data_IF_281784574812
#
_entry.id   IF_281784574812
#
_cell.length_a   1.000
_cell.length_b   1.000
_cell.length_c   1.000
_cell.angle_alpha   90.00
_cell.angle_beta   90.00
_cell.angle_gamma   90.00
#
_symmetry.space_group_name_H-M   'P 1'
#
loop_
_entity.id
_entity.type
_entity.pdbx_description
1 polymer ?
#
# COMPACT_ATOMS: atom_id res chain seq x y z
N UNK A 1 -7.10 -15.27 -33.61
CA UNK A 1 -7.96 -16.45 -33.13
C UNK A 1 -7.82 -16.30 -31.82
N UNK A 2 -8.22 -16.05 -31.33
CA UNK A 2 -8.35 -15.83 -29.58
C UNK A 2 -10.27 -15.50 -29.46
N UNK A 3 -11.05 -14.89 -30.71
CA UNK A 3 -12.31 -14.58 -30.43
C UNK A 3 -13.23 -16.07 -30.48
N UNK A 4 -12.64 -17.01 -30.69
CA UNK A 4 -13.47 -18.84 -30.55
C UNK A 4 -13.70 -19.45 -29.35
N UNK A 5 -12.47 -18.37 -28.42
CA UNK A 5 -12.95 -18.80 -26.64
C UNK A 5 -13.53 -17.54 -26.17
N UNK A 6 -13.68 -17.52 -25.01
CA UNK A 6 -14.43 -16.85 -24.66
C UNK A 6 -13.74 -16.73 -23.25
N UNK A 7 -13.58 -15.48 -22.38
CA UNK A 7 -12.27 -15.34 -20.78
C UNK A 7 -12.34 -16.02 -20.17
N UNK A 8 -13.29 -17.48 -19.61
CA UNK A 8 -13.23 -18.17 -19.23
C UNK A 8 -12.43 -19.68 -20.33
N UNK A 9 -12.39 -19.63 -21.32
CA UNK A 9 -11.30 -20.62 -22.15
C UNK A 9 -12.32 -21.96 -22.91
N UNK A 10 -14.00 -21.50 -22.41
CA UNK A 10 -14.92 -22.23 -23.63
C UNK A 10 -14.77 -21.59 -24.79
N UNK A 11 -15.14 -22.80 -25.79
CA UNK A 11 -15.01 -22.85 -27.00
C UNK A 11 -17.00 -21.91 -27.38
N UNK A 12 -16.83 -21.02 -28.09
CA UNK A 12 -17.65 -20.50 -28.02
C UNK A 12 -18.26 -20.35 -29.79
N UNK A 13 -17.27 -20.73 -30.27
CA UNK A 13 -16.60 -20.52 -31.96
C UNK A 13 -18.40 -21.41 -32.48
N UNK A 14 -18.77 -21.39 -33.87
CA UNK A 14 -20.02 -22.21 -34.81
C UNK A 14 -19.06 -23.52 -34.60
N UNK A 15 -20.34 -24.19 -34.63
CA UNK A 15 -19.93 -25.65 -34.15
C UNK A 15 -19.32 -26.51 -35.43
N UNK A 16 -18.00 -26.96 -35.75
CA UNK A 16 -17.35 -26.97 -36.51
C UNK A 16 -18.23 -28.17 -37.30
N UNK A 17 -18.24 -27.93 -38.54
CA UNK A 17 -18.98 -28.95 -39.56
C UNK A 17 -18.10 -29.99 -39.86
N UNK A 18 -17.97 -30.57 -38.97
CA UNK A 18 -17.67 -32.56 -39.28
C UNK A 18 -18.17 -33.48 -40.45
N UNK A 19 -17.51 -32.88 -41.51
CA UNK A 19 -18.27 -33.91 -42.15
C UNK A 19 -18.27 -35.80 -42.05
N UNK A 20 -18.65 -36.23 -41.82
CA UNK A 20 -18.99 -37.73 -42.17
C UNK A 20 -19.20 -38.18 -40.63
N UNK A 21 -20.85 -38.74 -40.41
CA UNK A 21 -21.55 -39.78 -39.87
C UNK A 21 -20.85 -40.33 -38.81
N UNK A 22 -20.64 -39.97 -37.12
CA UNK A 22 -20.30 -40.37 -36.36
C UNK A 22 -21.07 -39.93 -34.79
N UNK A 23 -22.07 -40.15 -34.82
CA UNK A 23 -23.03 -39.69 -33.29
C UNK A 23 -22.15 -38.78 -32.09
N UNK A 24 -22.81 -37.91 -31.91
CA UNK A 24 -22.51 -37.42 -30.74
C UNK A 24 -23.37 -36.11 -30.37
N UNK A 25 -23.63 -37.26 -28.95
CA UNK A 25 -25.12 -36.50 -28.30
C UNK A 25 -25.31 -35.28 -28.27
N UNK A 26 -26.53 -34.92 -28.72
CA UNK A 26 -27.72 -33.49 -28.68
C UNK A 26 -27.29 -32.86 -26.97
N UNK A 27 -26.39 -32.45 -26.66
CA UNK A 27 -26.49 -31.32 -25.08
C UNK A 27 -27.66 -30.26 -25.14
N UNK A 28 -28.76 -30.45 -25.48
CA UNK A 28 -30.01 -29.58 -25.04
C UNK A 28 -29.08 -28.70 -23.63
N UNK A 29 -29.74 -28.01 -23.31
CA UNK A 29 -29.45 -26.98 -22.32
C UNK A 29 -30.30 -27.58 -21.35
N UNK A 30 -29.87 -28.40 -20.08
CA UNK A 30 -30.68 -28.93 -19.24
C UNK A 30 -31.41 -27.51 -18.10
N UNK A 31 -32.77 -27.27 -18.94
CA UNK A 31 -33.52 -26.61 -17.91
C UNK A 31 -33.66 -27.68 -16.58
N UNK A 32 -33.11 -27.29 -15.50
CA UNK A 32 -33.32 -27.49 -14.43
C UNK A 32 -34.78 -27.44 -13.99
N UNK A 33 -35.58 -28.25 -14.07
CA UNK A 33 -37.26 -28.48 -13.83
C UNK A 33 -36.94 -28.80 -12.18
N UNK A 34 -37.56 -27.91 -11.19
CA UNK A 34 -37.10 -27.86 -9.75
C UNK A 34 -38.23 -28.79 -9.22
N UNK A 35 -39.04 -29.26 -9.84
CA UNK A 35 -40.30 -29.74 -9.67
C UNK A 35 -39.98 -31.87 -9.48
N UNK A 36 -38.38 -31.98 -9.99
CA UNK A 36 -37.77 -33.45 -10.39
C UNK A 36 -36.93 -33.92 -8.94
N UNK A 37 -36.63 -32.94 -8.61
CA UNK A 37 -35.75 -33.20 -7.43
C UNK A 37 -35.82 -33.31 -6.53
N UNK A 38 -37.42 -32.94 -5.95
CA UNK A 38 -37.89 -33.90 -5.03
C UNK A 38 -39.00 -34.87 -5.27
N UNK A 39 -38.79 -35.90 -5.32
CA UNK A 39 -39.21 -36.55 -5.41
C UNK A 39 -40.56 -37.14 -4.44
N UNK A 40 -41.30 -37.33 -4.90
CA UNK A 40 -42.80 -37.35 -3.85
C UNK A 40 -42.60 -38.69 -3.57
N UNK A 41 -41.69 -38.73 -2.00
CA UNK A 41 -41.69 -39.48 -1.16
C UNK A 41 -42.70 -39.41 -0.08
N UNK A 42 -43.84 -40.39 0.26
CA UNK A 42 -44.59 -41.00 0.42
C UNK A 42 -44.34 -40.30 2.49
N UNK A 43 -44.65 -39.25 2.86
CA UNK A 43 -44.72 -39.24 4.05
C UNK A 43 -45.17 -40.10 4.83
N UNK A 44 -44.44 -41.00 5.58
CA UNK A 44 -45.12 -41.89 6.74
C UNK A 44 -44.72 -41.13 8.17
N UNK A 45 -45.91 -41.19 8.74
CA UNK A 45 -45.66 -40.26 9.74
C UNK A 45 -45.31 -40.85 10.70
N UNK A 46 -43.68 -40.50 10.80
CA UNK A 46 -42.93 -40.56 12.00
C UNK A 46 -42.96 -39.28 13.16
N UNK A 47 -44.44 -39.10 13.79
CA UNK A 47 -44.83 -38.24 15.04
C UNK A 47 -43.23 -38.25 15.64
N UNK A 48 -41.98 -37.68 15.47
CA UNK A 48 -41.41 -38.03 16.97
C UNK A 48 -40.19 -36.96 17.32
N UNK A 49 -40.32 -35.67 17.96
CA UNK A 49 -39.56 -34.82 18.43
C UNK A 49 -37.89 -35.39 18.88
N UNK A 50 -37.03 -35.37 17.41
CA UNK A 50 -35.90 -35.61 17.93
C UNK A 50 -35.40 -33.94 18.12
N UNK A 51 -35.05 -33.88 19.80
CA UNK A 51 -34.39 -33.05 19.81
C UNK A 51 -32.96 -33.12 19.71
N UNK A 52 -32.79 -32.20 18.60
CA UNK A 52 -31.17 -32.33 17.90
C UNK A 52 -30.88 -31.36 19.16
N UNK A 53 -30.10 -31.94 19.99
CA UNK A 53 -28.93 -30.94 20.90
C UNK A 53 -28.25 -29.97 19.83
N UNK A 54 -28.89 -29.08 19.86
CA UNK A 54 -27.64 -28.00 18.40
C UNK A 54 -27.04 -27.65 19.70
N UNK A 55 -25.29 -28.36 19.20
CA UNK A 55 -24.31 -27.29 19.54
C UNK A 55 -23.47 -26.49 18.94
N UNK A 56 -24.05 -25.15 20.06
CA UNK A 56 -23.91 -24.15 20.43
C UNK A 56 -22.41 -24.25 20.58
N UNK A 57 -22.13 -23.35 19.30
CA UNK A 57 -20.68 -22.33 19.06
C UNK A 57 -20.02 -23.27 17.71
N UNK A 58 -20.58 -22.69 16.64
CA UNK A 58 -20.10 -22.35 15.35
C UNK A 58 -20.80 -21.32 14.83
N UNK A 59 -20.88 -19.78 15.26
CA UNK A 59 -21.67 -19.11 14.79
C UNK A 59 -21.67 -19.22 13.42
N UNK A 60 -22.15 -19.48 12.11
CA UNK A 60 -22.16 -19.28 10.67
C UNK A 60 -22.18 -17.63 10.35
N UNK A 61 -21.25 -16.94 10.74
CA UNK A 61 -21.43 -15.60 10.57
C UNK A 61 -20.47 -15.09 9.41
N UNK A 62 -21.74 -14.91 8.30
CA UNK A 62 -21.42 -14.47 6.92
C UNK A 62 -20.33 -13.29 6.93
N UNK A 63 -19.59 -13.28 6.47
CA UNK A 63 -18.28 -11.85 6.23
C UNK A 63 -18.73 -11.10 5.28
N UNK A 64 -19.10 -9.78 5.13
CA UNK A 64 -19.37 -9.09 4.58
C UNK A 64 -18.46 -9.16 3.36
N UNK A 65 -18.60 -8.31 2.44
CA UNK A 65 -17.65 -8.48 1.05
C UNK A 65 -16.73 -7.10 1.16
N UNK A 66 -17.22 -6.16 2.37
CA UNK A 66 -16.13 -5.27 2.55
C UNK A 66 -14.73 -5.94 3.78
N UNK A 67 -15.13 -6.61 4.29
CA UNK A 67 -14.44 -7.55 5.25
C UNK A 67 -13.70 -8.96 4.89
N UNK A 68 -13.87 -9.48 4.05
CA UNK A 68 -13.28 -10.09 3.15
C UNK A 68 -11.66 -9.95 3.02
N UNK A 69 -10.87 -10.33 4.03
CA UNK A 69 -9.47 -10.54 4.33
C UNK A 69 -9.11 -11.27 3.33
N UNK A 70 -8.43 -11.08 1.64
CA UNK A 70 -7.73 -12.64 1.10
C UNK A 70 -6.21 -12.59 1.55
N UNK A 71 -5.48 -11.47 2.29
CA UNK A 71 -4.20 -11.96 2.57
C UNK A 71 -3.71 -11.78 4.18
N UNK A 72 -3.10 -12.92 4.80
CA UNK A 72 -2.86 -12.94 6.15
C UNK A 72 -1.62 -11.76 6.03
N UNK A 73 -1.61 -11.74 7.78
CA UNK A 73 -1.21 -10.44 7.93
C UNK A 73 0.64 -10.76 7.89
N UNK A 74 0.82 -9.67 8.11
CA UNK A 74 2.69 -9.88 7.50
C UNK A 74 3.16 -10.39 9.01
N UNK A 75 2.99 -10.29 10.25
CA UNK A 75 3.14 -11.49 11.07
C UNK A 75 2.98 -12.27 10.99
N UNK A 76 1.48 -12.82 10.51
CA UNK A 76 1.42 -14.52 10.53
C UNK A 76 2.74 -14.77 9.24
N UNK A 77 3.02 -14.33 8.77
CA UNK A 77 4.02 -14.66 7.60
C UNK A 77 5.09 -14.52 7.74
N UNK A 78 6.10 -13.77 8.70
CA UNK A 78 7.50 -13.79 9.23
C UNK A 78 7.82 -14.16 10.63
N UNK A 79 6.07 -14.01 11.69
CA UNK A 79 6.71 -14.48 12.80
C UNK A 79 6.63 -13.46 13.91
N UNK A 80 7.07 -14.03 14.84
CA UNK A 80 7.55 -12.66 16.06
C UNK A 80 8.61 -11.89 16.18
N UNK A 81 9.49 -13.17 15.37
CA UNK A 81 10.75 -12.25 15.56
C UNK A 81 11.32 -11.31 14.76
N UNK A 82 10.66 -10.57 13.97
CA UNK A 82 10.96 -9.85 13.19
C UNK A 82 9.83 -8.92 12.89
N UNK A 83 10.17 -7.59 13.07
CA UNK A 83 9.06 -6.55 13.64
C UNK A 83 9.06 -6.19 11.86
N UNK A 84 7.87 -6.13 11.88
CA UNK A 84 7.26 -5.22 10.15
C UNK A 84 6.60 -4.27 10.74
N UNK A 85 7.79 -3.45 10.14
CA UNK A 85 7.08 -1.37 10.12
C UNK A 85 5.96 -1.47 8.92
N UNK A 86 5.06 -0.46 9.03
CA UNK A 86 4.42 -0.01 7.86
C UNK A 86 4.34 1.23 7.92
N UNK A 87 5.08 1.87 6.70
CA UNK A 87 5.13 3.41 6.87
C UNK A 87 4.83 3.69 5.57
N UNK A 88 3.41 4.48 5.49
CA UNK A 88 2.46 5.07 4.53
C UNK A 88 2.82 6.74 3.98
N UNK A 89 3.39 7.05 4.77
CA UNK A 89 4.06 8.32 4.44
C UNK A 89 5.57 8.94 4.77
N UNK A 90 6.26 9.34 4.05
CA UNK A 90 7.89 9.85 3.92
C UNK A 90 7.77 10.75 5.35
N UNK A 91 8.70 10.18 6.52
CA UNK A 91 9.12 10.91 7.62
C UNK A 91 10.03 12.52 7.15
N UNK A 92 10.03 12.97 5.82
CA UNK A 92 10.89 14.07 5.76
C UNK A 92 10.33 14.55 4.28
N UNK A 93 10.18 16.11 4.65
CA UNK A 93 9.58 16.80 3.46
C UNK A 93 10.50 16.44 2.12
N UNK A 94 9.99 16.73 0.76
CA UNK A 94 11.40 17.36 0.22
C UNK A 94 12.05 18.55 -0.44
N UNK A 95 10.95 19.59 0.50
CA UNK A 95 11.71 21.00 1.30
C UNK A 95 12.82 20.89 1.48
N UNK A 96 13.33 19.73 2.53
CA UNK A 96 14.28 19.49 3.48
C UNK A 96 15.32 18.91 2.70
N UNK A 97 16.69 19.07 2.67
CA UNK A 97 17.71 18.20 1.76
C UNK A 97 18.21 17.38 3.13
N UNK A 98 18.58 15.62 2.29
CA UNK A 98 18.82 14.38 3.17
C UNK A 98 19.78 14.64 4.04
N UNK A 99 21.43 15.73 3.38
CA UNK A 99 22.19 16.06 4.27
C UNK A 99 22.52 17.81 4.34
N UNK A 100 21.88 18.27 5.66
CA UNK A 100 22.13 19.38 5.69
C UNK A 100 23.23 20.08 5.23
N UNK A 101 23.07 21.52 4.47
CA UNK A 101 24.66 21.98 3.73
C UNK A 101 25.25 22.53 5.40
N UNK A 102 26.01 23.26 5.33
CA UNK A 102 27.17 24.68 5.79
C UNK A 102 26.30 25.80 5.58
N UNK A 103 25.79 26.40 6.62
CA UNK A 103 24.83 27.59 6.99
C UNK A 103 26.08 28.56 7.76
N UNK A 104 26.84 29.14 7.18
CA UNK A 104 27.34 30.11 7.92
C UNK A 104 26.50 31.56 8.04
N UNK A 105 25.37 32.05 9.08
CA UNK A 105 24.87 32.93 9.29
C UNK A 105 25.74 34.08 10.10
N UNK A 106 25.66 34.77 9.11
CA UNK A 106 26.26 35.75 9.59
C UNK A 106 25.02 37.09 9.71
N UNK A 107 25.07 37.69 10.99
CA UNK A 107 23.88 38.66 11.04
C UNK A 107 24.38 39.75 11.18
N UNK A 108 25.43 40.10 11.24
CA UNK A 108 26.17 41.87 11.19
C UNK A 108 27.53 41.32 10.08
N UNK A 109 27.86 42.21 9.60
CA UNK A 109 28.73 42.68 8.80
C UNK A 109 30.54 42.46 9.32
N UNK A 110 30.97 41.68 10.00
CA UNK A 110 32.28 41.44 10.54
C UNK A 110 33.74 41.40 9.06
N UNK A 111 33.92 42.63 8.76
CA UNK A 111 35.26 42.46 7.78
C UNK A 111 36.47 41.82 8.71
N UNK A 112 36.80 40.67 7.93
CA UNK A 112 37.46 39.61 8.35
C UNK A 112 39.00 40.16 8.15
N UNK A 113 39.34 41.00 7.67
CA UNK A 113 40.66 41.89 6.94
C UNK A 113 40.50 43.14 7.00
N UNK A 114 41.40 44.14 7.55
CA UNK A 114 41.81 45.00 7.90
C UNK A 114 41.89 46.02 6.65
N UNK A 115 41.12 47.26 6.52
CA UNK A 115 40.85 48.29 5.54
C UNK A 115 42.19 48.05 5.21
N UNK A 116 42.08 48.84 4.05
CA UNK A 116 43.71 49.16 3.75
C UNK A 116 43.55 50.90 4.35
N UNK A 117 44.69 50.97 5.05
CA UNK A 117 45.27 52.28 5.49
C UNK A 117 46.13 52.93 5.04
N UNK A 118 46.06 54.47 4.60
CA UNK A 118 47.14 55.19 4.09
C UNK A 118 48.28 55.37 4.96
N UNK A 119 48.17 54.81 6.18
CA UNK A 119 49.25 54.86 7.30
C UNK A 119 49.91 53.41 7.98
N UNK A 120 50.89 53.57 8.39
CA UNK A 120 51.14 51.92 9.03
C UNK A 120 50.48 51.79 10.36
N UNK A 121 49.95 50.69 10.40
CA UNK A 121 49.26 50.16 12.01
C UNK A 121 50.20 50.24 12.91
N UNK A 122 51.61 50.51 12.85
CA UNK A 122 52.07 51.12 13.97
C UNK A 122 52.88 52.44 14.33
N UNK A 123 52.33 53.23 13.31
CA UNK A 123 52.16 54.75 13.74
C UNK A 123 50.51 55.13 13.89
N UNK A 124 49.97 54.42 13.41
CA UNK A 124 48.76 54.86 14.62
C UNK A 124 48.45 54.14 15.83
N UNK A 125 49.29 52.92 16.24
CA UNK A 125 49.20 52.55 17.48
C UNK A 125 50.32 53.83 18.28
N UNK A 126 51.13 54.93 17.48
CA UNK A 126 52.07 55.08 18.68
C UNK A 126 51.70 56.34 18.50
N UNK A 127 51.18 56.93 17.62
CA UNK A 127 49.85 57.91 17.79
C UNK A 127 48.53 57.70 18.96
N UNK A 128 47.95 56.68 19.00
CA UNK A 128 47.39 56.48 20.08
C UNK A 128 47.67 56.56 21.03
N UNK A 129 49.00 56.06 21.40
CA UNK A 129 49.68 55.65 22.95
C UNK A 129 50.42 57.27 23.37
N UNK A 130 50.72 57.91 22.22
CA UNK A 130 51.75 59.05 22.63
C UNK A 130 50.71 61.11 22.39
N UNK A 131 49.62 60.70 21.75
CA UNK A 131 48.56 61.69 21.41
C UNK A 131 47.45 62.00 21.41
N UNK A 132 47.01 60.83 22.23
CA UNK A 132 45.83 60.47 22.74
C UNK A 132 44.63 60.45 21.95
N UNK A 133 45.08 60.22 20.78
CA UNK A 133 44.07 60.26 19.32
C UNK A 133 42.93 59.59 19.80
N UNK A 134 41.51 59.90 19.65
CA UNK A 134 40.26 59.16 19.31
C UNK A 134 40.92 58.48 18.17
N UNK A 135 40.53 56.91 17.73
CA UNK A 135 40.44 56.44 16.43
C UNK A 135 39.65 56.43 15.69
N UNK A 136 39.28 57.01 14.73
CA UNK A 136 38.18 57.05 14.27
C UNK A 136 38.14 56.24 13.53
N UNK A 137 37.22 55.74 14.06
CA UNK A 137 36.52 54.60 13.70
C UNK A 137 35.37 54.78 12.51
N UNK A 138 35.91 53.84 11.31
CA UNK A 138 34.61 54.25 10.32
C UNK A 138 34.06 52.50 10.52
#
# INVERSE_FOLDING_TARGET
MDDLYDEFGNYIGEPADSDEEGQHNEARPHTFSFSEAFGEEEYEEHNGPQLMEADEHVSNAVILHEDKQYYPSAQQVYGADVETLVQEEDMQPLSEPIIAPVLQKKFAFEEAELPPNAYKTEQARYWKSNFGIPMCTF
#
